data_IF_398734715354
#
_entry.id   IF_398734715354
#
_cell.length_a   1.000
_cell.length_b   1.000
_cell.length_c   1.000
_cell.angle_alpha   90.00
_cell.angle_beta   90.00
_cell.angle_gamma   90.00
#
_symmetry.space_group_name_H-M   'P 1'
#
loop_
_entity.id
_entity.type
_entity.pdbx_description
1 polymer ?
#
# COMPACT_ATOMS: atom_id res chain seq x y z
N UNK A 1 9.45 -7.67 -14.66
CA UNK A 1 7.81 -8.02 -15.20
C UNK A 1 8.33 -8.09 -16.31
N UNK A 2 9.10 -8.12 -17.71
CA UNK A 2 8.95 -9.07 -19.15
C UNK A 2 9.29 -10.41 -18.91
N UNK A 3 10.43 -11.08 -18.06
CA UNK A 3 10.75 -11.70 -17.14
C UNK A 3 10.17 -12.59 -17.06
N UNK A 4 8.47 -12.52 -16.70
CA UNK A 4 7.77 -13.35 -16.34
C UNK A 4 6.39 -12.81 -17.29
N UNK A 5 6.92 -12.49 -18.87
CA UNK A 5 5.68 -12.54 -19.49
C UNK A 5 4.75 -11.51 -20.10
N UNK A 6 5.11 -10.42 -19.09
CA UNK A 6 4.27 -8.97 -19.36
C UNK A 6 5.08 -8.36 -20.80
N UNK A 7 3.69 -7.71 -21.29
CA UNK A 7 4.23 -6.94 -22.32
C UNK A 7 4.01 -5.14 -21.67
N UNK A 8 5.14 -4.92 -22.33
CA UNK A 8 5.43 -3.14 -21.69
C UNK A 8 4.95 -1.85 -22.95
N UNK A 9 4.24 -1.71 -22.14
CA UNK A 9 3.18 -0.18 -22.95
C UNK A 9 3.95 1.17 -22.75
N UNK A 10 4.86 1.48 -23.21
CA UNK A 10 5.34 2.87 -23.20
C UNK A 10 4.37 4.07 -23.39
N UNK A 11 4.14 4.99 -22.20
CA UNK A 11 3.29 6.30 -22.50
C UNK A 11 4.00 7.25 -22.22
N UNK A 12 3.76 8.44 -23.18
CA UNK A 12 4.60 9.75 -22.61
C UNK A 12 4.47 10.24 -21.35
N UNK A 13 5.28 10.78 -20.48
CA UNK A 13 5.36 11.32 -18.96
C UNK A 13 3.82 12.16 -18.94
N UNK A 14 3.49 12.21 -17.97
CA UNK A 14 1.86 12.54 -17.56
C UNK A 14 1.50 12.45 -16.40
N UNK A 15 0.55 13.07 -16.08
CA UNK A 15 -0.51 13.01 -14.53
C UNK A 15 -1.15 11.61 -14.48
N UNK A 16 -1.26 11.10 -13.72
CA UNK A 16 -1.40 9.69 -13.49
C UNK A 16 -2.99 9.75 -14.15
N UNK A 17 -3.80 9.98 -13.73
CA UNK A 17 -4.89 10.09 -14.48
C UNK A 17 -5.01 10.03 -15.73
N UNK A 18 -4.31 10.94 -16.42
CA UNK A 18 -4.42 10.60 -17.56
C UNK A 18 -3.64 9.40 -18.40
N UNK A 19 -2.49 8.54 -17.23
CA UNK A 19 -1.82 7.25 -17.52
C UNK A 19 -3.30 6.14 -17.17
N UNK A 20 -4.03 6.61 -16.35
CA UNK A 20 -5.00 5.80 -16.07
C UNK A 20 -6.24 5.57 -16.99
N UNK A 21 -6.45 7.01 -17.67
CA UNK A 21 -7.75 7.01 -19.21
C UNK A 21 -6.59 5.97 -20.35
N UNK A 22 -5.67 6.38 -20.66
CA UNK A 22 -4.76 5.44 -21.24
C UNK A 22 -5.30 4.32 -21.18
N UNK A 23 -4.93 3.46 -20.33
CA UNK A 23 -5.09 2.25 -19.88
C UNK A 23 -6.90 1.66 -20.17
N UNK A 24 -7.46 2.43 -19.69
CA UNK A 24 -9.05 1.91 -19.54
C UNK A 24 -8.87 2.04 -21.27
N UNK A 25 -8.86 3.28 -22.10
CA UNK A 25 -8.96 3.35 -23.30
C UNK A 25 -8.06 2.05 -23.86
N UNK A 26 -7.09 1.36 -24.00
CA UNK A 26 -6.52 0.19 -24.24
C UNK A 26 -7.36 -1.20 -23.41
N UNK A 27 -7.93 -1.03 -22.45
CA UNK A 27 -8.92 -2.25 -21.99
C UNK A 27 -9.90 -2.15 -23.12
N UNK A 28 -10.75 -0.77 -23.55
CA UNK A 28 -12.32 -0.83 -23.65
C UNK A 28 -11.71 -1.42 -25.66
N UNK A 29 -10.44 -1.93 -26.10
CA UNK A 29 -10.46 -1.86 -27.39
C UNK A 29 -10.63 -3.41 -27.55
N UNK A 30 -10.51 -3.82 -26.41
CA UNK A 30 -10.84 -5.66 -26.58
C UNK A 30 -11.74 -5.99 -24.45
N UNK A 31 -12.67 -5.75 -24.57
CA UNK A 31 -12.99 -5.69 -23.19
C UNK A 31 -12.82 -7.23 -22.85
N UNK A 32 -13.34 -8.06 -23.90
CA UNK A 32 -13.70 -9.89 -23.38
C UNK A 32 -12.45 -10.52 -23.05
N UNK A 33 -10.92 -10.05 -23.38
CA UNK A 33 -9.46 -10.45 -23.02
C UNK A 33 -8.99 -9.97 -22.05
N UNK A 34 -9.37 -8.11 -21.84
CA UNK A 34 -8.52 -7.00 -21.24
C UNK A 34 -9.45 -6.86 -19.68
N UNK A 35 -8.66 -6.78 -18.77
CA UNK A 35 -9.13 -5.58 -17.65
C UNK A 35 -8.13 -5.51 -17.04
N UNK A 36 -8.59 -4.04 -16.49
CA UNK A 36 -8.21 -3.18 -15.42
C UNK A 36 -7.87 -3.50 -14.05
N UNK A 37 -6.52 -3.53 -14.13
CA UNK A 37 -6.62 -3.54 -12.34
C UNK A 37 -6.57 -2.40 -11.84
N UNK A 38 -6.66 -1.82 -10.66
CA UNK A 38 -7.19 -0.44 -10.57
C UNK A 38 -5.64 -0.25 -9.38
N UNK A 39 -5.71 1.50 -9.55
CA UNK A 39 -4.04 1.58 -9.24
C UNK A 39 -4.63 1.26 -7.40
N UNK A 40 -3.10 0.83 -7.02
CA UNK A 40 -3.41 0.73 -5.47
C UNK A 40 -3.66 -1.03 -5.24
N UNK A 41 -4.11 -1.54 -5.81
CA UNK A 41 -5.11 -2.79 -5.88
C UNK A 41 -6.22 -2.88 -5.69
N UNK A 42 -7.05 -1.67 -5.35
CA UNK A 42 -8.16 -1.44 -4.48
C UNK A 42 -9.31 -1.96 -5.07
N UNK A 43 -9.28 -3.25 -4.85
CA UNK A 43 -10.40 -4.14 -5.71
C UNK A 43 -10.73 -5.94 -4.44
N UNK A 44 -12.07 -5.91 -4.45
CA UNK A 44 -12.92 -6.46 -3.28
C UNK A 44 -11.94 -7.97 -3.23
N UNK A 45 -11.46 -8.48 -4.43
CA UNK A 45 -10.75 -9.90 -4.36
C UNK A 45 -9.06 -9.50 -3.66
N UNK A 46 -8.44 -8.36 -3.60
CA UNK A 46 -7.22 -7.93 -3.03
C UNK A 46 -7.40 -8.12 -1.73
N UNK A 47 -8.37 -7.21 -1.01
CA UNK A 47 -8.99 -6.71 0.09
C UNK A 47 -9.27 -8.29 0.90
N UNK A 48 -10.03 -9.43 0.13
CA UNK A 48 -10.12 -10.71 0.53
C UNK A 48 -9.19 -11.15 0.90
N UNK A 49 -8.12 -11.28 -0.14
CA UNK A 49 -6.62 -12.26 -0.10
C UNK A 49 -5.92 -11.58 1.30
N UNK A 50 -5.84 -10.06 1.32
CA UNK A 50 -5.14 -9.36 2.92
C UNK A 50 -5.89 -10.03 3.95
N UNK A 51 -7.21 -10.05 3.96
CA UNK A 51 -8.00 -10.23 5.15
C UNK A 51 -7.76 -11.81 5.48
N UNK A 52 -7.56 -12.70 4.24
CA UNK A 52 -7.43 -14.57 4.67
C UNK A 52 -5.85 -14.44 5.11
N UNK A 53 -5.28 -13.82 4.88
CA UNK A 53 -3.45 -13.54 5.37
C UNK A 53 -3.85 -13.47 6.40
N UNK A 54 -4.21 -12.02 6.91
CA UNK A 54 -4.18 -11.51 8.24
C UNK A 54 -4.89 -12.59 9.26
N UNK A 55 -6.30 -13.05 8.67
CA UNK A 55 -7.23 -14.26 9.52
C UNK A 55 -5.92 -15.29 9.82
N UNK A 56 -4.81 -16.02 9.26
CA UNK A 56 -3.76 -17.20 9.74
C UNK A 56 -3.23 -16.32 10.75
N UNK A 57 -3.23 -15.33 11.40
CA UNK A 57 -2.47 -14.96 12.50
C UNK A 57 -3.22 -14.02 13.43
N UNK A 58 -2.47 -14.53 14.60
CA UNK A 58 -3.38 -13.86 15.58
C UNK A 58 -3.57 -12.02 15.77
N UNK A 59 -4.81 -11.67 16.34
CA UNK A 59 -4.61 -10.64 16.18
C UNK A 59 -3.64 -9.64 17.00
N UNK A 60 -2.98 -8.61 16.38
CA UNK A 60 -1.72 -7.82 17.30
C UNK A 60 -2.99 -6.75 17.78
N UNK A 61 -2.80 -6.23 18.47
CA UNK A 61 -2.97 -5.14 19.61
C UNK A 61 -2.73 -3.83 19.09
N UNK A 62 -1.77 -3.71 18.34
CA UNK A 62 -1.40 -2.30 17.70
C UNK A 62 -0.54 -2.50 15.75
N UNK A 63 -1.05 -1.91 15.02
CA UNK A 63 -0.61 -2.19 13.63
C UNK A 63 -0.34 -1.12 13.25
N UNK A 64 0.76 -1.16 12.50
CA UNK A 64 1.50 0.33 11.63
C UNK A 64 1.63 -0.54 9.95
N UNK A 65 1.36 0.49 9.51
CA UNK A 65 1.36 0.47 7.46
C UNK A 65 1.86 1.59 7.17
N UNK A 66 2.62 1.50 5.91
CA UNK A 66 2.51 2.44 5.01
C UNK A 66 1.55 2.28 3.85
N UNK A 67 0.86 4.02 4.23
CA UNK A 67 -0.14 4.09 3.10
C UNK A 67 -0.20 4.96 2.06
N UNK A 68 -0.64 4.48 0.51
CA UNK A 68 -0.97 5.74 -0.21
C UNK A 68 -2.43 5.46 -0.82
N UNK A 69 -2.99 4.52 -1.25
CA UNK A 69 -4.21 4.02 -1.64
C UNK A 69 -5.11 3.74 -0.42
N UNK A 70 -4.21 3.31 0.65
CA UNK A 70 -5.31 2.51 1.81
C UNK A 70 -5.68 1.05 1.49
N UNK A 71 -5.32 0.27 0.88
CA UNK A 71 -6.04 -0.86 0.25
C UNK A 71 -5.30 -1.99 1.47
N UNK A 72 -4.27 -2.34 1.65
CA UNK A 72 -3.59 -3.25 2.55
C UNK A 72 -4.27 -2.64 3.90
N UNK A 73 -3.96 -1.38 4.64
CA UNK A 73 -4.60 -0.75 5.80
C UNK A 73 -6.44 -1.23 6.41
N UNK A 74 -7.38 -0.88 5.21
CA UNK A 74 -8.32 -1.40 5.17
C UNK A 74 -8.69 -2.88 4.89
N UNK A 75 -7.78 -3.55 4.17
CA UNK A 75 -7.81 -5.30 3.83
C UNK A 75 -7.10 -6.08 5.38
N UNK A 76 -6.82 -5.06 5.89
CA UNK A 76 -5.66 -5.88 7.43
C UNK A 76 -7.13 -5.30 8.35
N UNK A 77 -7.72 -4.40 8.32
CA UNK A 77 -8.82 -4.02 9.72
C UNK A 77 -10.05 -4.57 9.39
N UNK A 78 -10.69 -4.81 8.14
CA UNK A 78 -11.22 -6.51 7.72
C UNK A 78 -11.58 -7.96 8.78
N UNK A 79 -9.76 -8.31 8.82
CA UNK A 79 -9.67 -8.94 9.57
C UNK A 79 -9.61 -8.79 11.24
N UNK A 80 -8.98 -7.91 11.58
CA UNK A 80 -8.45 -7.25 12.76
C UNK A 80 -9.26 -6.53 13.34
N UNK A 81 -10.49 -6.58 14.18
CA UNK A 81 -11.77 -5.68 14.73
C UNK A 81 -11.01 -4.86 15.51
N UNK A 82 -10.20 -4.96 16.29
CA UNK A 82 -10.48 -4.77 17.68
C UNK A 82 -8.33 -4.00 17.70
N UNK A 83 -8.00 -4.65 16.81
CA UNK A 83 -6.87 -3.45 16.99
C UNK A 83 -6.29 -2.31 16.38
N UNK A 84 -5.82 -1.26 17.30
CA UNK A 84 -5.31 -0.37 16.77
C UNK A 84 -4.14 0.07 15.59
N UNK A 85 -4.82 0.98 14.69
CA UNK A 85 -4.70 0.98 13.09
C UNK A 85 -3.56 2.10 13.21
N UNK A 86 -2.60 2.30 12.54
CA UNK A 86 -1.70 3.40 12.73
C UNK A 86 -1.01 3.38 10.77
N UNK A 87 -1.24 4.60 10.47
CA UNK A 87 -0.80 4.62 9.12
C UNK A 87 -0.31 5.34 8.90
N UNK A 88 1.17 5.88 7.88
CA UNK A 88 2.23 6.65 7.82
C UNK A 88 1.92 6.98 6.06
N UNK A 89 1.22 8.25 5.67
CA UNK A 89 0.43 8.43 4.66
C UNK A 89 1.74 8.73 3.71
N UNK A 90 2.33 8.33 2.68
CA UNK A 90 3.06 8.98 1.49
C UNK A 90 2.35 8.76 0.33
N UNK A 91 2.69 9.85 -0.49
CA UNK A 91 2.12 10.85 -1.96
C UNK A 91 0.69 11.06 -1.56
N UNK A 92 -0.21 10.86 -2.09
CA UNK A 92 -1.97 11.21 -1.97
C UNK A 92 -2.38 10.37 -0.73
N UNK A 93 -3.37 11.36 -0.39
CA UNK A 93 -4.49 10.87 0.66
C UNK A 93 -5.18 9.85 0.12
N UNK A 94 -4.66 8.26 0.66
CA UNK A 94 -6.20 7.50 0.32
C UNK A 94 -7.49 7.44 1.03
N UNK A 95 -8.24 6.26 1.16
CA UNK A 95 -8.66 5.53 2.64
C UNK A 95 -8.29 4.66 3.26
N UNK A 96 -8.00 5.07 4.65
CA UNK A 96 -7.35 4.36 5.60
C UNK A 96 -8.41 3.55 6.59
N UNK A 97 -9.74 4.01 6.12
CA UNK A 97 -10.54 3.46 6.99
C UNK A 97 -10.19 4.22 8.25
N UNK A 98 -10.06 3.41 10.00
CA UNK A 98 -10.50 3.97 11.15
C UNK A 98 -9.19 4.24 11.39
N UNK A 99 -7.93 3.91 10.48
CA UNK A 99 -6.30 4.11 10.81
C UNK A 99 -6.43 5.73 11.61
N UNK A 100 -5.44 6.03 12.58
CA UNK A 100 -4.82 7.25 13.28
C UNK A 100 -3.64 7.39 12.05
N UNK A 101 -3.78 8.65 11.43
CA UNK A 101 -2.82 9.25 10.19
C UNK A 101 -1.42 9.84 10.63
N UNK A 102 -0.66 9.37 10.01
CA UNK A 102 0.62 10.29 10.21
C UNK A 102 1.11 10.57 9.07
N UNK A 103 1.43 11.91 8.81
CA UNK A 103 2.29 12.13 7.48
C UNK A 103 3.82 12.07 7.36
N UNK A 104 4.36 11.54 6.32
CA UNK A 104 5.53 10.96 5.97
C UNK A 104 5.88 12.71 5.51
N UNK A 105 7.12 13.19 6.31
CA UNK A 105 8.02 14.37 6.00
C UNK A 105 8.47 14.37 4.67
N UNK A 106 8.85 13.01 4.09
CA UNK A 106 9.35 12.71 2.62
C UNK A 106 8.27 12.78 1.57
N UNK A 107 8.95 13.51 0.14
CA UNK A 107 7.86 13.05 -0.90
C UNK A 107 7.72 11.77 -1.50
N UNK A 108 6.91 11.13 -2.56
CA UNK A 108 7.04 9.54 -2.65
C UNK A 108 7.95 8.85 -3.49
N UNK A 109 8.87 9.80 -3.59
CA UNK A 109 9.79 9.36 -4.59
C UNK A 109 11.30 9.74 -3.92
N UNK A 110 10.84 10.30 -2.73
CA UNK A 110 12.21 10.58 -1.75
C UNK A 110 12.76 9.46 -1.16
N UNK A 111 13.81 8.88 -0.77
CA UNK A 111 13.86 7.76 0.56
C UNK A 111 14.33 8.46 1.36
N UNK A 112 13.85 7.72 2.84
CA UNK A 112 14.03 8.08 3.88
C UNK A 112 15.04 8.24 4.48
N UNK A 113 15.92 9.03 5.38
CA UNK A 113 17.11 8.94 6.18
C UNK A 113 17.02 7.57 7.06
N UNK A 114 15.90 7.66 7.77
CA UNK A 114 15.71 6.94 8.93
C UNK A 114 15.40 5.37 8.50
N UNK A 115 16.11 4.74 8.28
CA UNK A 115 15.41 3.13 8.28
C UNK A 115 15.56 1.76 9.19
N UNK A 116 14.96 0.99 9.31
CA UNK A 116 14.91 0.11 10.05
C UNK A 116 15.54 -1.02 10.30
N UNK A 117 15.69 -1.59 11.45
CA UNK A 117 16.83 -3.10 11.28
C UNK A 117 16.78 -4.04 10.39
N UNK A 118 15.76 -3.76 9.51
CA UNK A 118 15.22 -4.67 8.76
C UNK A 118 14.92 -4.35 7.44
N UNK A 119 15.12 -5.56 6.35
CA UNK A 119 14.81 -5.05 4.87
C UNK A 119 14.32 -4.63 4.53
N UNK A 120 13.68 -3.06 4.17
CA UNK A 120 12.08 -2.18 3.81
C UNK A 120 12.82 -1.22 2.41
N UNK A 121 11.76 -0.67 1.66
CA UNK A 121 11.84 0.00 1.09
C UNK A 121 12.02 1.45 1.06
N UNK A 122 13.06 2.03 0.83
CA UNK A 122 13.81 3.36 1.51
C UNK A 122 12.43 4.58 0.97
N UNK A 123 11.91 4.18 -0.32
CA UNK A 123 11.31 5.03 -0.84
C UNK A 123 9.55 4.84 0.12
N UNK A 124 9.29 3.80 0.34
CA UNK A 124 8.34 3.67 0.99
C UNK A 124 8.02 3.01 2.40
N UNK A 125 8.43 1.66 2.26
CA UNK A 125 7.67 1.07 3.66
C UNK A 125 8.66 1.69 4.51
N UNK A 126 9.71 1.75 4.22
CA UNK A 126 10.60 2.39 5.98
C UNK A 126 10.57 3.44 6.08
N UNK A 127 9.63 4.54 5.83
CA UNK A 127 9.05 5.52 5.69
C UNK A 127 8.19 5.68 7.32
N UNK A 128 7.78 4.48 7.39
CA UNK A 128 6.70 3.96 8.93
C UNK A 128 7.91 4.05 10.15
N UNK A 129 9.25 3.85 9.71
CA UNK A 129 10.53 3.70 11.16
C UNK A 129 10.63 4.60 11.59
N UNK A 130 10.52 5.99 11.00
CA UNK A 130 10.72 7.31 12.32
C UNK A 130 9.20 7.59 13.20
N UNK A 131 8.18 7.38 12.83
CA UNK A 131 7.26 6.95 13.51
C UNK A 131 6.55 6.00 14.48
N UNK A 132 7.52 4.94 14.34
CA UNK A 132 7.09 3.49 14.99
C UNK A 132 7.89 3.66 16.20
N UNK A 133 9.46 4.12 16.01
CA UNK A 133 10.64 4.75 17.06
C UNK A 133 9.97 5.62 18.12
N UNK A 134 8.90 6.77 17.88
CA UNK A 134 8.06 7.51 18.56
C UNK A 134 6.98 7.44 19.42
N UNK A 135 6.37 6.83 18.42
CA UNK A 135 4.79 5.97 18.62
C UNK A 135 4.46 4.89 19.07
N UNK A 136 5.42 3.82 18.75
CA UNK A 136 4.50 2.74 18.98
C UNK A 136 4.62 1.80 20.09
N UNK A 137 3.39 1.09 20.36
CA UNK A 137 3.73 0.60 21.97
C UNK A 137 4.76 -0.84 21.92
N UNK A 138 5.09 -1.46 22.80
CA UNK A 138 5.82 -2.66 22.79
C UNK A 138 5.08 -3.49 22.13
N UNK A 139 5.88 -4.14 21.51
CA UNK A 139 4.91 -5.54 20.60
C UNK A 139 3.91 -5.17 19.30
N UNK A 140 3.66 -4.08 19.12
CA UNK A 140 3.38 -3.49 17.84
C UNK A 140 3.84 -4.09 16.61
N UNK A 141 3.03 -4.88 15.67
CA UNK A 141 3.20 -4.95 14.90
C UNK A 141 3.59 -4.45 13.67
N UNK A 142 4.42 -4.26 12.70
CA UNK A 142 4.77 -3.27 11.80
C UNK A 142 4.30 -4.29 10.06
N UNK A 143 3.74 -4.00 9.50
CA UNK A 143 3.55 -4.73 8.46
C UNK A 143 4.70 -4.01 6.89
N UNK A 144 5.44 -4.97 6.67
CA UNK A 144 6.55 -4.41 5.79
C UNK A 144 6.12 -5.03 4.15
N UNK A 145 5.75 -4.46 3.36
CA UNK A 145 5.83 -5.41 1.85
C UNK A 145 7.11 -5.34 1.21
N UNK A 146 7.13 -4.21 0.73
CA UNK A 146 8.77 -4.08 0.30
C UNK A 146 10.32 -4.63 1.14
N UNK A 147 11.04 -4.64 0.28
CA UNK A 147 12.36 -4.93 0.42
C UNK A 147 13.34 -4.26 -0.24
#
# INVERSE_FOLDING_TARGET
AIEYGAEMHWVPNGMLSVTEKRARDYVAEDPDTRSLLPIGFDHPTVLASIKKVAESMDEPEEVWTVGSSGTLTRGLQSAWKSAKFNVVMVGHKGDYGRAKVYKSSYEFSKPTKVLPPYPSAPTYDAKVWEFVKEHASPGALIWNVGK
#
